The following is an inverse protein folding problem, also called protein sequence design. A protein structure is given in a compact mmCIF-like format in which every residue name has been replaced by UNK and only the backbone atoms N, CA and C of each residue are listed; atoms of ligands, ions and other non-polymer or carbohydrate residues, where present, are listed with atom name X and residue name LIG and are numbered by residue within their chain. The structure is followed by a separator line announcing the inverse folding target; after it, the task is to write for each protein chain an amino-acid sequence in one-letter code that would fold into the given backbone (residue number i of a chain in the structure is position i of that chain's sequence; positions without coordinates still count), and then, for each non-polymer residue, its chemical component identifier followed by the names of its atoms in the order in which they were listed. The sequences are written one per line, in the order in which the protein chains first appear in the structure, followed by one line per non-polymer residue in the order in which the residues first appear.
data_IF_674005263576
#
_entry.id   IF_674005263576
#
_cell.length_a   1.000
_cell.length_b   1.000
_cell.length_c   1.000
_cell.angle_alpha   90.00
_cell.angle_beta   90.00
_cell.angle_gamma   90.00
#
_symmetry.space_group_name_H-M   'P 1'
#
loop_
_entity.id
_entity.type
_entity.pdbx_description
1 polymer ?
#
# COMPACT_ATOMS: atom_id res chain seq x y z
N UNK A 1 1.57 -9.25 13.77
CA UNK A 1 0.12 -9.66 13.03
C UNK A 1 0.82 -11.47 12.41
N UNK A 2 2.28 -11.67 12.06
CA UNK A 2 2.59 -13.03 11.34
C UNK A 2 2.64 -13.33 12.66
N UNK A 3 3.02 -13.05 14.19
CA UNK A 3 3.26 -14.10 15.40
C UNK A 3 2.19 -13.78 16.05
N UNK A 4 0.64 -13.24 15.79
CA UNK A 4 -0.78 -13.50 16.23
C UNK A 4 -0.77 -14.85 16.73
N UNK A 5 -1.09 -15.37 17.82
CA UNK A 5 -1.81 -16.96 17.40
C UNK A 5 -3.06 -17.47 16.91
N UNK A 6 -3.95 -16.49 16.42
CA UNK A 6 -4.51 -17.16 15.51
C UNK A 6 -4.61 -16.59 14.29
N UNK A 7 -5.24 -18.12 13.50
CA UNK A 7 -4.77 -18.61 12.03
C UNK A 7 -4.98 -17.58 11.40
N UNK A 8 -6.10 -17.07 10.99
CA UNK A 8 -6.72 -15.85 10.14
C UNK A 8 -5.94 -14.43 10.06
N UNK A 9 -5.45 -14.73 11.19
CA UNK A 9 -4.51 -12.92 11.34
C UNK A 9 -2.80 -12.94 10.80
N UNK A 10 -2.65 -14.63 11.11
CA UNK A 10 -1.28 -14.49 9.88
C UNK A 10 -1.43 -15.10 8.75
N UNK A 11 -2.30 -15.74 8.12
CA UNK A 11 -2.99 -15.83 6.60
C UNK A 11 -3.03 -14.66 6.39
N UNK A 12 -3.64 -13.45 6.88
CA UNK A 12 -3.54 -12.24 6.08
C UNK A 12 -2.63 -11.39 6.16
N UNK A 13 -1.73 -11.58 7.40
CA UNK A 13 0.03 -10.84 7.25
C UNK A 13 0.64 -11.57 6.52
N UNK A 14 0.46 -12.64 5.91
CA UNK A 14 1.61 -13.36 4.78
C UNK A 14 0.94 -12.77 3.23
N UNK A 15 0.10 -12.97 3.07
CA UNK A 15 -0.75 -12.00 1.54
C UNK A 15 -0.62 -10.87 1.49
N UNK A 16 -0.98 -9.90 2.62
CA UNK A 16 -0.52 -8.42 2.65
C UNK A 16 0.72 -8.29 2.54
N UNK A 17 1.87 -8.66 3.02
CA UNK A 17 3.10 -8.96 3.16
C UNK A 17 3.74 -9.05 1.43
N UNK A 18 3.16 -10.18 0.87
CA UNK A 18 3.19 -10.28 -0.59
C UNK A 18 2.95 -9.38 -1.03
N UNK A 19 2.16 -8.74 -1.36
CA UNK A 19 0.89 -7.33 -2.40
C UNK A 19 1.76 -6.40 -2.01
N UNK A 20 2.45 -6.06 -0.81
CA UNK A 20 3.19 -5.05 -0.75
C UNK A 20 4.36 -4.87 -1.59
N UNK A 21 4.97 -6.68 -1.45
CA UNK A 21 6.45 -6.18 -2.06
C UNK A 21 6.36 -6.91 -3.29
N UNK A 22 5.45 -7.10 -4.63
CA UNK A 22 5.42 -7.64 -5.51
C UNK A 22 6.09 -6.10 -6.48
N UNK A 23 6.82 -6.34 -7.23
CA UNK A 23 7.78 -6.21 -7.92
C UNK A 23 9.16 -5.41 -7.53
N UNK A 24 9.07 -5.91 -6.46
CA UNK A 24 10.24 -5.65 -5.46
C UNK A 24 11.21 -6.62 -5.54
N UNK A 25 12.71 -6.25 -6.28
CA UNK A 25 13.54 -7.32 -6.29
C UNK A 25 14.81 -7.05 -5.63
N UNK A 26 15.49 -8.08 -4.65
CA UNK A 26 16.40 -8.51 -3.42
C UNK A 26 17.15 -7.26 -3.20
N UNK A 27 17.93 -6.47 -4.44
CA UNK A 27 18.61 -5.46 -4.59
C UNK A 27 18.11 -4.07 -4.49
N UNK A 28 17.06 -3.82 -4.76
CA UNK A 28 16.27 -2.56 -4.02
C UNK A 28 15.69 -2.88 -2.91
N UNK A 29 15.33 -3.85 -2.07
CA UNK A 29 14.87 -4.08 -1.15
C UNK A 29 15.55 -5.66 -0.52
N UNK A 30 16.42 -5.41 0.37
CA UNK A 30 16.66 -6.46 1.12
C UNK A 30 15.72 -7.47 1.91
N UNK A 31 14.07 -6.84 2.49
CA UNK A 31 13.60 -7.39 3.00
C UNK A 31 12.85 -8.50 1.95
N UNK A 32 12.82 -8.24 0.81
CA UNK A 32 12.05 -9.25 -0.07
C UNK A 32 12.98 -10.71 0.25
N UNK A 33 14.38 -10.93 0.70
CA UNK A 33 14.86 -11.96 0.90
C UNK A 33 14.46 -13.30 2.05
N UNK A 34 14.06 -12.13 3.29
CA UNK A 34 13.71 -12.04 4.31
C UNK A 34 12.06 -12.94 4.38
N UNK A 35 11.31 -12.00 3.81
CA UNK A 35 10.13 -12.61 3.40
C UNK A 35 9.51 -14.14 2.72
N UNK A 36 10.99 -14.14 1.61
CA UNK A 36 11.05 -15.49 1.17
C UNK A 36 11.19 -16.42 2.18
N UNK A 37 12.32 -16.17 2.55
CA UNK A 37 12.90 -17.24 3.50
C UNK A 37 11.31 -17.31 4.66
N UNK A 38 10.79 -16.37 5.09
CA UNK A 38 9.57 -17.22 6.06
C UNK A 38 8.49 -17.62 5.43
N UNK A 39 8.16 -17.67 3.91
CA UNK A 39 7.07 -18.29 3.67
C UNK A 39 7.78 -19.46 3.31
N UNK A 40 9.20 -19.79 2.85
CA UNK A 40 9.45 -21.24 2.69
C UNK A 40 10.13 -21.81 4.06
N UNK A 41 9.83 -20.77 5.43
CA UNK A 41 10.15 -21.92 6.73
C UNK A 41 8.23 -22.10 6.73
N UNK A 42 7.62 -21.35 7.55
CA UNK A 42 6.06 -21.69 7.05
C UNK A 42 5.69 -22.90 6.58
N UNK A 43 6.14 -23.11 5.31
CA UNK A 43 5.72 -23.89 4.27
C UNK A 43 6.19 -24.98 4.22
N UNK A 44 7.14 -25.12 4.95
CA UNK A 44 7.89 -26.69 5.26
C UNK A 44 7.75 -27.18 6.83
N UNK A 45 7.00 -26.21 7.37
CA UNK A 45 6.79 -26.36 9.08
C UNK A 45 5.78 -27.44 8.91
N UNK A 46 5.54 -28.20 9.41
CA UNK A 46 4.78 -29.21 9.38
C UNK A 46 3.62 -28.95 10.86
N UNK A 47 4.14 -27.61 12.15
CA UNK A 47 3.84 -27.49 13.05
C UNK A 47 2.97 -26.81 13.27
N UNK A 48 3.04 -25.67 11.59
CA UNK A 48 2.28 -24.70 11.54
C UNK A 48 0.94 -24.85 10.69
N UNK A 49 -0.01 -24.57 10.85
CA UNK A 49 -1.00 -24.00 10.76
C UNK A 49 -1.53 -24.47 9.63
N UNK A 50 -2.48 -24.88 8.47
CA UNK A 50 -2.79 -25.67 7.19
C UNK A 50 -3.03 -24.06 6.28
N UNK A 51 -3.98 -23.50 7.32
CA UNK A 51 -4.30 -22.65 6.63
C UNK A 51 -2.88 -20.97 6.50
N UNK A 52 -2.09 -21.19 7.50
CA UNK A 52 -1.09 -20.28 7.30
C UNK A 52 0.16 -20.51 6.30
N UNK A 53 0.22 -22.09 5.97
CA UNK A 53 0.89 -23.10 4.94
C UNK A 53 0.10 -22.71 3.80
N UNK A 54 -0.76 -22.27 3.66
CA UNK A 54 -1.71 -22.14 2.21
C UNK A 54 -1.70 -20.64 1.68
N UNK A 55 -1.33 -20.26 2.80
CA UNK A 55 -1.39 -18.28 2.22
C UNK A 55 -0.13 -18.03 2.11
N UNK A 56 1.34 -19.07 2.54
CA UNK A 56 2.72 -18.57 2.23
C UNK A 56 3.07 -19.05 0.66
N UNK A 57 2.17 -20.12 0.32
CA UNK A 57 2.25 -20.45 -1.08
C UNK A 57 1.82 -19.59 -1.79
N UNK A 58 0.99 -18.96 -1.63
CA UNK A 58 0.05 -18.25 -2.39
C UNK A 58 0.59 -17.13 -2.17
N UNK A 59 1.33 -16.27 -0.84
CA UNK A 59 2.14 -14.90 -1.25
C UNK A 59 3.80 -15.24 -1.84
N UNK A 60 3.90 -16.52 -1.37
CA UNK A 60 5.48 -16.30 -2.60
C UNK A 60 4.91 -16.58 -4.44
N UNK A 61 4.23 -17.18 -4.91
CA UNK A 61 3.63 -17.21 -5.87
C UNK A 61 3.11 -15.31 -6.32
N UNK A 62 2.34 -14.86 -5.32
CA UNK A 62 2.51 -13.10 -6.15
C UNK A 62 3.45 -12.33 -5.68
N UNK A 63 4.31 -12.87 -4.86
CA UNK A 63 5.63 -12.40 -4.96
C UNK A 63 6.57 -12.12 -6.28
N UNK A 64 6.45 -13.31 -7.06
CA UNK A 64 7.18 -13.93 -7.90
C UNK A 64 6.28 -14.05 -9.16
N UNK A 65 5.43 -13.67 -9.22
CA UNK A 65 4.24 -13.27 -10.23
C UNK A 65 5.55 -12.46 -11.12
N UNK A 66 5.40 -13.52 -12.58
CA UNK A 66 5.92 -13.22 -14.03
C UNK A 66 7.38 -12.87 -14.05
N UNK A 67 8.11 -12.87 -12.74
CA UNK A 67 9.42 -13.04 -12.70
C UNK A 67 9.78 -11.38 -12.08
N UNK A 68 8.92 -11.25 -11.36
CA UNK A 68 8.49 -9.62 -10.82
C UNK A 68 8.42 -8.84 -11.44
N UNK A 69 7.86 -8.90 -12.75
CA UNK A 69 7.34 -7.84 -14.46
C UNK A 69 5.29 -7.57 -13.72
N UNK A 70 5.11 -8.35 -13.17
CA UNK A 70 3.90 -8.18 -12.60
C UNK A 70 3.30 -7.28 -11.86
N UNK A 71 2.27 -6.97 -11.55
CA UNK A 71 2.05 -5.28 -10.21
C UNK A 71 1.29 -5.76 -10.30
N UNK A 72 0.63 -5.66 -8.93
CA UNK A 72 -1.04 -4.96 -8.59
C UNK A 72 -0.98 -4.19 -7.92
N UNK A 73 -1.33 -2.89 -8.33
CA UNK A 73 -1.62 -1.74 -7.95
C UNK A 73 -3.24 -1.05 -7.84
N UNK A 74 -3.34 -0.16 -7.01
CA UNK A 74 -4.59 0.46 -6.93
C UNK A 74 -4.42 1.51 -7.38
N UNK A 75 -4.91 1.59 -8.89
CA UNK A 75 -5.38 2.85 -9.25
C UNK A 75 -5.68 3.69 -9.04
N UNK A 76 -4.57 4.79 -8.56
CA UNK A 76 -5.77 6.61 -8.83
C UNK A 76 -5.56 6.85 -10.31
N UNK A 77 -6.41 7.88 -10.56
CA UNK A 77 -6.79 8.58 -12.30
C UNK A 77 -4.98 9.01 -12.39
N UNK A 78 -4.37 9.55 -11.47
CA UNK A 78 -2.59 9.81 -11.63
C UNK A 78 -1.62 8.85 -11.20
N UNK A 79 -1.07 8.24 -12.12
CA UNK A 79 0.19 7.03 -11.50
C UNK A 79 1.19 7.65 -10.86
N UNK A 80 0.84 7.47 -9.74
CA UNK A 80 1.34 7.85 -8.47
C UNK A 80 3.41 6.95 -8.36
N UNK A 81 3.14 5.95 -8.92
CA UNK A 81 5.07 5.71 -9.07
C UNK A 81 5.30 4.41 -10.14
N UNK A 82 6.09 5.13 -10.73
CA UNK A 82 6.48 4.00 -11.86
C UNK A 82 8.09 3.59 -11.68
N UNK A 83 8.93 2.70 -12.21
CA UNK A 83 9.85 1.72 -12.07
C UNK A 83 10.73 2.66 -13.48
N UNK A 84 11.89 2.84 -12.83
CA UNK A 84 13.35 3.20 -14.18
C UNK A 84 12.68 2.05 -15.21
N UNK A 85 12.84 1.51 -14.77
CA UNK A 85 12.20 -0.20 -16.25
C UNK A 85 11.51 0.60 -17.06
N UNK A 86 10.32 1.05 -16.58
CA UNK A 86 9.04 1.17 -16.71
C UNK A 86 8.96 2.45 -17.56
N UNK A 87 9.99 3.03 -17.20
CA UNK A 87 9.92 4.66 -17.76
C UNK A 87 9.83 4.73 -19.31
N UNK A 88 10.55 3.25 -20.08
CA UNK A 88 10.39 3.34 -21.33
C UNK A 88 9.78 2.52 -22.69
N UNK A 89 8.31 2.52 -21.71
CA UNK A 89 6.81 1.80 -22.30
C UNK A 89 6.38 2.82 -21.91
N UNK A 90 6.04 3.70 -20.58
CA UNK A 90 5.45 4.84 -20.62
C UNK A 90 4.61 5.25 -21.88
N UNK A 91 2.88 5.70 -22.09
CA UNK A 91 2.83 6.54 -22.73
C UNK A 91 1.71 7.49 -22.29
N UNK A 92 1.35 8.31 -22.58
CA UNK A 92 -0.04 9.35 -21.89
C UNK A 92 -1.07 9.20 -22.82
N UNK A 93 -2.33 8.89 -22.64
CA UNK A 93 -3.75 8.22 -22.58
C UNK A 93 -3.83 9.75 -23.74
N UNK A 94 -4.16 9.29 -24.99
CA UNK A 94 -4.84 10.64 -25.56
C UNK A 94 -5.98 10.91 -25.37
N UNK A 95 -5.78 12.58 -25.71
CA UNK A 95 -7.43 13.18 -25.18
C UNK A 95 -7.38 13.58 -23.66
N UNK A 96 -6.02 13.73 -23.17
CA UNK A 96 -6.14 14.00 -21.71
C UNK A 96 -5.82 15.32 -21.75
N UNK A 97 -6.46 16.02 -20.75
CA UNK A 97 -6.28 17.89 -20.52
C UNK A 97 -4.52 17.98 -20.11
N UNK A 98 -4.03 17.34 -19.81
CA UNK A 98 -2.87 17.57 -19.10
C UNK A 98 -1.87 16.70 -20.44
N UNK A 99 -0.80 17.64 -21.33
CA UNK A 99 0.11 17.11 -21.90
C UNK A 99 1.56 16.87 -21.51
N UNK A 100 2.31 16.02 -21.50
CA UNK A 100 3.48 16.36 -21.22
C UNK A 100 4.56 17.20 -22.22
N UNK A 101 5.60 18.09 -21.51
CA UNK A 101 6.40 19.41 -21.51
C UNK A 101 7.32 18.57 -22.08
N UNK A 102 7.73 17.77 -21.45
CA UNK A 102 8.96 16.48 -21.92
C UNK A 102 8.65 15.27 -21.74
N UNK A 103 9.47 14.62 -22.35
CA UNK A 103 9.51 12.93 -22.48
C UNK A 103 9.36 12.00 -21.33
N UNK A 104 8.24 11.63 -21.05
CA UNK A 104 8.15 10.97 -19.81
C UNK A 104 9.50 9.59 -19.51
N UNK A 105 10.15 9.35 -20.03
CA UNK A 105 11.84 8.24 -20.53
C UNK A 105 12.33 8.83 -19.46
N UNK A 106 12.66 10.08 -19.32
CA UNK A 106 13.09 11.31 -18.20
C UNK A 106 12.99 10.39 -16.95
N UNK A 107 11.30 11.01 -16.25
CA UNK A 107 11.35 10.44 -15.12
C UNK A 107 11.22 11.51 -14.20
N UNK A 108 11.54 11.19 -13.35
CA UNK A 108 11.41 12.35 -12.01
C UNK A 108 10.09 13.35 -11.88
N UNK A 109 9.88 14.93 -11.95
CA UNK A 109 9.57 15.56 -11.87
C UNK A 109 9.17 16.04 -13.44
N UNK A 110 7.76 15.79 -13.80
CA UNK A 110 7.29 16.07 -14.89
C UNK A 110 6.56 17.53 -15.19
N UNK A 111 6.65 18.47 -16.08
CA UNK A 111 5.69 19.50 -16.25
C UNK A 111 5.14 18.90 -17.20
N UNK A 112 3.59 19.09 -17.08
CA UNK A 112 2.14 19.20 -17.46
C UNK A 112 2.37 20.44 -17.74
N UNK A 113 1.56 20.43 -19.46
CA UNK A 113 1.00 21.51 -19.68
C UNK A 113 -0.76 21.44 -19.97
N UNK A 114 -1.21 22.69 -19.67
CA UNK A 114 -2.69 22.80 -19.85
C UNK A 114 -3.01 22.70 -21.08
N UNK A 115 -3.82 21.78 -21.80
CA UNK A 115 -4.25 22.09 -23.23
C UNK A 115 -5.53 22.39 -23.35
N UNK A 116 -6.55 22.70 -21.95
CA UNK A 116 -7.84 22.94 -21.93
C UNK A 116 -7.94 24.36 -21.53
N UNK A 117 -8.75 25.27 -22.05
CA UNK A 117 -9.26 26.49 -22.15
C UNK A 117 -10.46 26.44 -20.56
N UNK A 118 -10.65 25.40 -20.11
CA UNK A 118 -11.38 25.55 -18.82
C UNK A 118 -10.98 25.94 -17.15
N UNK A 119 -11.15 26.72 -16.46
CA UNK A 119 -10.71 27.18 -15.29
C UNK A 119 -10.23 25.86 -14.59
N UNK A 120 -9.27 25.44 -14.10
CA UNK A 120 -8.41 24.52 -13.27
C UNK A 120 -9.28 24.32 -12.04
N UNK A 121 -9.50 23.25 -11.43
CA UNK A 121 -10.20 22.91 -10.44
C UNK A 121 -9.07 22.39 -9.68
N UNK A 122 -8.23 23.22 -8.62
CA UNK A 122 -7.36 23.12 -7.74
C UNK A 122 -7.87 21.77 -6.23
N UNK A 123 -6.90 20.72 -6.19
CA UNK A 123 -7.39 20.34 -5.30
C UNK A 123 -6.94 21.26 -4.19
N UNK A 124 -7.53 21.70 -3.22
CA UNK A 124 -7.29 22.44 -2.31
C UNK A 124 -5.98 21.72 -1.25
N UNK A 125 -4.74 22.43 -1.32
CA UNK A 125 -3.81 22.05 -0.29
C UNK A 125 -4.11 21.13 1.00
N UNK A 126 -3.98 19.96 0.89
CA UNK A 126 -3.93 19.55 2.57
C UNK A 126 -2.93 19.32 3.09
N UNK A 127 -3.02 19.98 4.36
CA UNK A 127 -2.05 20.50 5.36
C UNK A 127 -1.70 19.28 5.86
N UNK A 128 -0.26 19.12 5.57
CA UNK A 128 0.54 17.75 5.93
C UNK A 128 0.39 17.22 7.55
N UNK A 129 -1.10 16.84 7.85
CA UNK A 129 -0.90 16.52 9.10
C UNK A 129 -2.04 15.46 8.82
N UNK A 130 -2.66 14.86 7.77
CA UNK A 130 -4.08 14.03 8.11
C UNK A 130 -4.69 15.16 7.69
N UNK A 131 -6.25 14.62 8.02
CA UNK A 131 -7.55 15.22 8.94
C UNK A 131 -7.35 15.86 9.99
N UNK A 132 -7.08 16.56 10.90
CA UNK A 132 -7.39 16.77 11.92
C UNK A 132 -8.58 16.25 12.75
N UNK A 133 -8.23 15.28 13.41
CA UNK A 133 -9.58 14.58 13.42
C UNK A 133 -10.36 15.29 14.71
N UNK A 134 -11.42 16.82 14.12
CA UNK A 134 -11.90 17.86 14.94
C UNK A 134 -12.86 16.81 15.33
N UNK A 135 -12.55 16.13 16.48
CA UNK A 135 -13.91 15.42 17.01
C UNK A 135 -12.81 14.55 18.24
N UNK A 136 -12.12 15.27 19.03
CA UNK A 136 -11.73 14.85 20.32
C UNK A 136 -12.84 14.39 20.78
N UNK A 137 -13.67 13.46 20.86
CA UNK A 137 -14.71 13.08 21.60
C UNK A 137 -14.22 13.27 23.39
N UNK A 138 -14.84 14.37 23.47
CA UNK A 138 -14.47 14.94 24.83
C UNK A 138 -14.61 14.42 25.89
N UNK A 139 -13.38 14.11 26.84
CA UNK A 139 -13.64 12.88 27.63
C UNK A 139 -15.05 12.98 28.28
N UNK A 140 -15.93 11.83 29.15
CA UNK A 140 -17.18 12.12 29.23
C UNK A 140 -16.86 12.89 30.77
N UNK A 141 -17.49 13.88 31.42
CA UNK A 141 -17.82 14.68 32.55
C UNK A 141 -17.44 13.61 33.75
N UNK A 142 -17.15 13.86 35.07
CA UNK A 142 -16.38 13.34 35.89
C UNK A 142 -18.23 12.70 36.77
N UNK A 143 -17.78 11.81 36.55
CA UNK A 143 -19.85 11.36 37.44
C UNK A 143 -19.67 12.16 38.71
N UNK A 144 -21.36 12.67 39.40
CA UNK A 144 -21.32 13.37 40.11
C UNK A 144 -21.05 12.39 41.33
N UNK A 145 -20.84 13.42 42.32
CA UNK A 145 -20.36 13.22 43.52
C UNK A 145 -21.60 11.99 44.92
N UNK A 146 -21.24 10.93 44.80
CA UNK A 146 -22.45 10.18 45.26
C UNK A 146 -23.20 11.14 47.05
N UNK A 147 -24.29 11.09 46.58
CA UNK A 147 -24.99 11.64 47.34
C UNK A 147 -25.32 9.93 48.74
N UNK A 148 -24.96 10.44 49.99
CA UNK A 148 -25.49 9.29 50.89
C UNK A 148 -27.10 9.95 51.72
N UNK A 149 -27.68 8.51 51.02
CA UNK A 149 -28.72 9.05 51.63
C UNK A 149 -28.66 8.63 53.22
N UNK A 150 -28.90 9.46 53.65
CA UNK A 150 -29.26 9.92 55.35
C UNK A 150 -30.18 7.99 55.66
N UNK A 151 -30.05 7.31 56.47
CA UNK A 151 -30.97 6.47 56.95
C UNK A 151 -32.02 6.50 57.85
#
# INVERSE_FOLDING_TARGET
MTNDPVNYVRQGALISSALIMIQQTEITCPKVSQFRQLYSKVINDKHDDVMARFSAILAQGVLDAGGHNVTISLQSENPARVKPAQLKVLSMPEGTRYQPFKLLSIGGIIILQDTSEEEEQLVEPVAAHGPKIEEEEQEPEPPEPFEYIDD
#
